data_IF_632895039047
#
_entry.id   IF_632895039047
#
_cell.length_a   1.000
_cell.length_b   1.000
_cell.length_c   1.000
_cell.angle_alpha   90.00
_cell.angle_beta   90.00
_cell.angle_gamma   90.00
#
_symmetry.space_group_name_H-M   'P 1'
#
loop_
_entity.id
_entity.type
_entity.pdbx_description
1 polymer ?
#
# COMPACT_ATOMS: atom_id res chain seq x y z
N UNK A 1 3.21 3.43 11.12
CA UNK A 1 4.13 4.04 12.83
C UNK A 1 5.74 3.31 13.05
N UNK A 2 6.09 3.70 13.74
CA UNK A 2 7.67 3.44 13.68
C UNK A 2 8.45 3.03 15.27
N UNK A 3 9.12 2.36 15.89
CA UNK A 3 9.55 1.69 16.96
C UNK A 3 11.16 3.39 16.83
N UNK A 4 11.34 2.81 17.66
CA UNK A 4 12.74 3.76 18.39
C UNK A 4 13.95 3.74 17.38
N UNK A 5 14.19 2.53 16.57
CA UNK A 5 14.97 1.91 15.66
C UNK A 5 14.79 2.40 14.25
N UNK A 6 13.68 3.09 13.91
CA UNK A 6 13.19 3.02 12.78
C UNK A 6 12.50 2.29 12.06
N UNK A 7 11.75 1.34 12.58
CA UNK A 7 11.42 -0.40 11.79
C UNK A 7 10.14 -0.13 12.06
N UNK A 8 9.75 -0.10 10.52
CA UNK A 8 7.71 -0.17 10.88
C UNK A 8 7.47 -0.82 11.78
N UNK A 9 6.34 -0.40 12.30
CA UNK A 9 5.34 -1.57 13.65
C UNK A 9 4.02 -1.90 12.75
N UNK A 10 3.56 -0.90 12.39
CA UNK A 10 2.61 -0.82 11.64
C UNK A 10 2.11 -0.05 10.90
N UNK A 11 0.87 0.07 9.49
CA UNK A 11 -0.02 0.99 8.95
C UNK A 11 -1.37 0.81 9.01
N UNK A 12 -2.26 1.95 9.37
CA UNK A 12 -3.15 2.16 8.91
C UNK A 12 -3.81 2.99 8.11
N UNK A 13 -4.83 2.60 7.46
CA UNK A 13 -5.15 3.02 6.09
C UNK A 13 -6.54 3.38 6.23
N UNK A 14 -6.98 4.32 6.03
CA UNK A 14 -8.59 4.66 5.34
C UNK A 14 -8.65 5.30 4.01
N UNK A 15 -9.43 4.32 3.86
CA UNK A 15 -9.83 4.59 1.97
C UNK A 15 -11.36 5.55 1.49
N UNK A 16 -11.53 6.18 0.69
CA UNK A 16 -12.95 6.78 0.39
C UNK A 16 -12.58 6.39 -1.32
N UNK A 17 -13.40 6.08 -1.86
CA UNK A 17 -13.02 5.81 -3.19
C UNK A 17 -14.38 5.93 -3.76
N UNK A 18 -14.23 6.70 -4.99
CA UNK A 18 -14.93 6.75 -5.91
C UNK A 18 -15.88 5.69 -7.21
N UNK A 19 -16.64 5.30 -7.18
CA UNK A 19 -17.09 4.65 -8.23
C UNK A 19 -17.91 5.12 -9.31
N UNK A 20 -17.84 6.51 -9.48
CA UNK A 20 -18.93 7.17 -10.70
C UNK A 20 -20.32 6.49 -10.51
N UNK A 21 -21.13 7.02 -11.50
CA UNK A 21 -22.79 7.02 -11.60
C UNK A 21 -22.90 5.28 -11.02
N UNK A 22 -22.33 4.44 -11.00
CA UNK A 22 -22.65 2.97 -11.23
C UNK A 22 -21.41 2.48 -10.66
N UNK A 23 -21.39 1.02 -10.22
CA UNK A 23 -20.75 -0.06 -10.23
C UNK A 23 -20.11 -0.46 -11.51
N UNK A 24 -19.18 -0.25 -12.04
CA UNK A 24 -18.36 -0.70 -13.64
C UNK A 24 -17.84 -2.62 -13.07
N UNK A 25 -17.54 -3.19 -13.90
CA UNK A 25 -16.98 -4.56 -13.80
C UNK A 25 -15.91 -4.78 -13.02
N UNK A 26 -14.90 -3.85 -13.11
CA UNK A 26 -13.78 -3.81 -12.14
C UNK A 26 -13.94 -3.06 -10.42
N UNK A 27 -14.60 -1.98 -10.93
CA UNK A 27 -14.67 -1.06 -9.80
C UNK A 27 -14.65 -0.91 -8.32
N UNK A 28 -15.34 -2.29 -7.96
CA UNK A 28 -15.47 -2.42 -6.65
C UNK A 28 -14.27 -3.01 -6.45
N UNK A 29 -13.37 -4.19 -7.14
CA UNK A 29 -12.60 -4.76 -6.60
C UNK A 29 -10.91 -3.88 -6.94
N UNK A 30 -11.07 -3.08 -7.58
CA UNK A 30 -9.86 -1.88 -8.09
C UNK A 30 -9.23 -1.20 -6.49
N UNK A 31 -10.15 -0.51 -5.58
CA UNK A 31 -9.97 0.50 -4.78
C UNK A 31 -9.83 -0.93 -3.40
N UNK A 32 -10.45 -1.95 -3.59
CA UNK A 32 -10.13 -2.94 -2.29
C UNK A 32 -9.32 -4.14 -2.83
N UNK A 33 -9.83 -5.19 -3.25
CA UNK A 33 -9.15 -6.50 -3.55
C UNK A 33 -7.24 -6.31 -4.16
N UNK A 34 -7.61 -5.40 -4.54
CA UNK A 34 -6.34 -5.01 -6.00
C UNK A 34 -5.35 -3.86 -5.31
N UNK A 35 -5.99 -3.06 -4.43
CA UNK A 35 -5.26 -2.02 -3.43
C UNK A 35 -4.83 -2.73 -2.36
N UNK A 36 -5.83 -2.79 -1.60
CA UNK A 36 -5.37 -3.28 0.14
C UNK A 36 -4.44 -4.36 0.60
N UNK A 37 -4.50 -5.38 -0.25
CA UNK A 37 -3.83 -6.35 -0.22
C UNK A 37 -2.46 -6.38 -0.67
N UNK A 38 -1.54 -5.32 -1.22
CA UNK A 38 -0.41 -4.48 -1.75
C UNK A 38 0.31 -3.41 -0.65
N UNK A 39 -0.69 -3.26 0.05
CA UNK A 39 -0.05 -1.94 1.12
C UNK A 39 1.27 -2.47 2.22
N UNK A 40 1.87 -3.23 1.90
CA UNK A 40 2.87 -3.83 2.26
C UNK A 40 3.79 -3.78 1.43
N UNK A 41 4.01 -3.18 0.37
CA UNK A 41 5.00 -2.49 -0.66
C UNK A 41 5.73 -3.72 -0.99
N UNK A 42 7.40 -3.00 -0.44
CA UNK A 42 8.42 -3.60 -0.19
C UNK A 42 9.02 -3.77 0.72
N UNK A 43 8.23 -3.71 1.84
CA UNK A 43 8.57 -3.36 3.28
C UNK A 43 8.00 -4.03 3.84
N UNK A 44 8.96 -4.87 5.35
CA UNK A 44 8.30 -5.80 6.25
C UNK A 44 7.90 -5.17 7.32
N UNK A 45 6.30 -4.95 7.08
CA UNK A 45 5.19 -4.79 7.87
C UNK A 45 4.68 -5.25 8.73
N UNK A 46 4.80 -5.57 10.54
CA UNK A 46 3.86 -6.80 10.67
C UNK A 46 2.56 -6.33 11.39
N UNK A 47 1.90 -5.46 11.04
CA UNK A 47 0.63 -5.10 11.16
C UNK A 47 0.33 -4.21 10.12
N UNK A 48 -1.01 -4.28 9.19
CA UNK A 48 -1.78 -3.75 8.39
C UNK A 48 -3.06 -3.57 8.43
N UNK A 49 -4.13 -2.43 8.85
CA UNK A 49 -5.25 -2.25 8.53
C UNK A 49 -5.83 -1.65 7.35
N UNK A 50 -6.61 -2.01 6.91
CA UNK A 50 -7.40 -0.97 5.97
C UNK A 50 -9.01 -1.09 5.77
N UNK A 51 -9.13 -0.17 5.93
CA UNK A 51 -10.45 0.30 5.86
C UNK A 51 -10.94 1.16 4.59
N UNK A 52 -11.63 0.61 3.30
CA UNK A 52 -12.15 1.40 2.25
C UNK A 52 -13.81 1.57 1.87
N UNK A 53 -13.96 2.38 1.85
CA UNK A 53 -15.44 3.17 1.43
C UNK A 53 -15.52 3.37 0.11
N UNK A 54 -16.54 2.88 -0.71
CA UNK A 54 -16.86 3.10 -1.95
C UNK A 54 -18.10 4.35 -1.28
N UNK A 55 -17.71 5.07 -2.55
CA UNK A 55 -19.12 5.91 -2.92
C UNK A 55 -19.17 6.12 -4.35
N UNK A 56 -20.67 6.56 -4.82
CA UNK A 56 -21.90 6.84 -5.75
C UNK A 56 -21.10 8.29 -5.96
N UNK A 57 -20.95 8.84 -7.27
CA UNK A 57 -21.22 10.12 -7.53
C UNK A 57 -21.63 10.51 -8.87
N UNK A 58 -22.51 11.61 -8.83
CA UNK A 58 -23.02 11.71 -10.44
C UNK A 58 -22.04 12.23 -11.55
N UNK A 59 -20.68 11.34 -11.61
CA UNK A 59 -19.93 11.08 -12.40
C UNK A 59 -19.72 9.99 -13.97
N UNK A 60 -18.97 10.17 -14.52
CA UNK A 60 -18.95 8.81 -15.42
C UNK A 60 -18.55 7.18 -14.38
N UNK A 61 -18.81 6.25 -15.23
CA UNK A 61 -18.10 5.12 -14.06
C UNK A 61 -16.41 5.00 -14.00
N UNK A 62 -15.85 4.84 -13.28
CA UNK A 62 -14.37 4.31 -13.14
C UNK A 62 -14.00 2.72 -12.99
N UNK A 63 -13.31 2.30 -13.70
CA UNK A 63 -13.20 1.01 -13.97
C UNK A 63 -11.29 1.24 -13.88
N UNK A 64 -11.12 -0.77 -13.88
CA UNK A 64 -9.59 -1.05 -14.09
C UNK A 64 -9.10 -0.16 -15.13
N UNK A 65 -8.06 0.96 -14.73
CA UNK A 65 -7.27 1.57 -15.57
C UNK A 65 -5.25 0.43 -15.17
N UNK A 66 -4.58 0.87 -15.96
CA UNK A 66 -3.08 0.12 -16.13
C UNK A 66 -2.46 0.34 -14.36
N UNK A 67 -2.28 -1.40 -14.00
CA UNK A 67 -2.50 -1.36 -12.64
C UNK A 67 -3.19 -1.61 -11.73
N UNK A 68 -3.91 -1.41 -11.70
CA UNK A 68 -5.22 -1.50 -11.25
C UNK A 68 -5.21 -1.28 -9.88
N UNK A 69 -5.39 -0.47 -8.66
CA UNK A 69 -5.04 -0.47 -7.48
C UNK A 69 -3.62 0.05 -6.87
N UNK A 70 -3.00 -1.25 -7.79
CA UNK A 70 -1.88 -0.94 -7.63
C UNK A 70 -1.03 0.14 -7.72
N UNK A 71 -0.97 1.39 -7.81
CA UNK A 71 -0.75 2.70 -8.65
C UNK A 71 -1.20 3.27 -7.15
N UNK A 72 -2.31 3.70 -6.86
CA UNK A 72 -2.36 3.68 -5.48
C UNK A 72 -2.16 3.83 -4.22
N UNK A 73 -1.97 2.02 -3.91
CA UNK A 73 -1.49 1.41 -2.59
C UNK A 73 0.11 1.84 -2.93
N UNK A 74 0.92 1.79 -3.96
CA UNK A 74 2.61 2.36 -3.96
C UNK A 74 2.56 3.77 -4.07
N UNK A 75 1.45 5.05 -4.51
CA UNK A 75 1.89 5.95 -4.56
C UNK A 75 1.81 6.41 -2.97
N UNK A 76 0.27 5.86 -1.91
CA UNK A 76 0.45 5.99 -0.66
C UNK A 76 1.28 5.77 -0.05
N UNK A 77 1.83 4.30 0.08
CA UNK A 77 3.15 3.86 0.97
C UNK A 77 4.30 5.06 0.89
N UNK A 78 4.65 4.46 -0.86
CA UNK A 78 6.21 5.33 -1.03
C UNK A 78 5.95 7.17 -0.41
N UNK A 79 4.98 7.60 -0.87
CA UNK A 79 4.80 9.09 -0.16
C UNK A 79 4.84 8.95 1.51
N UNK A 80 4.30 7.87 1.90
CA UNK A 80 3.94 7.76 3.60
C UNK A 80 6.06 7.76 3.97
N UNK A 81 6.63 6.82 3.29
CA UNK A 81 7.68 6.40 3.35
C UNK A 81 8.76 8.30 3.25
N UNK A 82 8.49 8.68 2.70
CA UNK A 82 9.06 9.83 2.36
C UNK A 82 8.84 11.09 3.31
N UNK A 83 7.55 10.83 3.58
CA UNK A 83 7.24 12.07 5.12
C UNK A 83 7.93 11.56 6.34
N UNK A 84 7.78 10.11 6.51
CA UNK A 84 7.97 9.86 7.47
C UNK A 84 9.37 9.79 7.46
N UNK A 85 10.12 9.90 6.69
CA UNK A 85 11.81 9.98 6.86
C UNK A 85 12.20 11.19 7.23
N UNK A 86 11.97 12.50 6.59
CA UNK A 86 11.29 13.64 6.63
C UNK A 86 11.32 14.06 8.32
N UNK A 87 10.01 13.44 8.38
CA UNK A 87 10.07 13.49 10.47
C UNK A 87 10.84 12.87 11.29
N UNK A 88 10.94 11.37 10.65
CA UNK A 88 12.33 10.59 11.50
C UNK A 88 13.97 11.75 11.45
N UNK A 89 14.31 12.43 10.77
CA UNK A 89 15.24 13.09 10.40
C UNK A 89 16.23 12.15 9.71
N UNK A 90 15.80 11.42 8.87
CA UNK A 90 16.61 10.08 8.03
C UNK A 90 17.01 10.16 6.74
N UNK A 91 17.79 9.62 6.11
CA UNK A 91 17.50 9.50 4.46
C UNK A 91 17.05 8.86 3.64
N UNK A 92 15.37 9.31 2.97
CA UNK A 92 14.54 8.01 2.97
C UNK A 92 15.02 7.10 1.89
N UNK A 93 16.30 6.73 1.50
CA UNK A 93 17.10 5.54 1.31
C UNK A 93 17.13 4.66 1.83
N UNK A 94 17.74 5.60 3.31
CA UNK A 94 17.95 4.31 4.46
C UNK A 94 16.76 3.79 5.23
N UNK A 95 16.00 5.02 5.30
CA UNK A 95 14.98 4.32 6.19
C UNK A 95 14.19 3.17 5.08
N UNK A 96 13.92 3.18 4.13
CA UNK A 96 13.65 1.92 2.80
C UNK A 96 14.34 0.47 3.09
N UNK A 97 15.61 0.86 2.70
CA UNK A 97 16.61 -0.20 2.93
C UNK A 97 16.49 -0.57 4.19
N UNK A 98 16.47 0.05 5.38
CA UNK A 98 16.38 -0.27 7.02
C UNK A 98 14.60 -1.50 6.86
N UNK A 99 13.64 -1.19 6.31
CA UNK A 99 12.65 -1.67 6.47
C UNK A 99 12.00 -2.68 5.02
N UNK A 100 12.87 -2.75 4.08
CA UNK A 100 13.10 -3.98 3.44
C UNK A 100 12.91 -5.54 4.22
N UNK A 101 11.74 -6.40 3.10
CA UNK A 101 11.70 -7.51 2.93
C UNK A 101 13.30 -8.13 2.54
N UNK A 102 13.95 -9.32 3.10
CA UNK A 102 14.86 -9.72 2.68
C UNK A 102 14.92 -10.72 2.87
N UNK A 103 13.79 -11.76 2.99
CA UNK A 103 13.67 -13.58 3.15
C UNK A 103 12.55 -13.36 2.55
N UNK A 104 12.58 -14.72 1.21
CA UNK A 104 11.50 -15.01 0.87
C UNK A 104 11.30 -16.22 0.72
N UNK A 105 10.31 -17.25 0.14
CA UNK A 105 8.90 -16.43 0.21
C UNK A 105 8.26 -15.86 1.63
N UNK A 106 7.52 -14.20 1.44
CA UNK A 106 6.99 -13.73 2.22
C UNK A 106 6.07 -13.53 2.06
N UNK A 107 5.40 -14.21 3.90
CA UNK A 107 3.90 -14.09 3.88
C UNK A 107 3.30 -12.55 3.95
N UNK A 108 2.63 -11.45 3.88
CA UNK A 108 2.20 -10.37 4.17
C UNK A 108 0.95 -10.41 4.93
N UNK A 109 0.94 -10.11 5.59
CA UNK A 109 0.03 -9.40 6.64
C UNK A 109 -1.10 -8.96 6.02
N UNK A 110 -1.42 -8.81 4.45
CA UNK A 110 -2.61 -8.60 3.76
C UNK A 110 -2.87 -9.33 2.80
N UNK A 111 -3.07 -10.89 2.89
CA UNK A 111 -3.38 -11.82 1.94
C UNK A 111 -1.52 -12.02 1.16
N UNK A 112 -0.81 -11.23 0.52
CA UNK A 112 -0.08 -12.29 -0.53
C UNK A 112 0.60 -12.52 -0.69
N UNK A 113 1.72 -13.76 -0.72
CA UNK A 113 2.68 -14.33 -0.44
C UNK A 113 3.81 -13.87 -1.49
N UNK A 114 4.67 -12.95 -1.04
CA UNK A 114 5.60 -12.38 -1.91
C UNK A 114 6.79 -14.00 -2.58
N UNK A 115 7.24 -14.38 -3.72
CA UNK A 115 7.90 -15.81 -4.00
C UNK A 115 9.20 -15.58 -3.67
N UNK A 116 9.48 -14.15 -4.68
CA UNK A 116 10.56 -13.98 -4.73
C UNK A 116 11.26 -12.77 -4.83
N UNK A 117 12.33 -12.15 -4.50
CA UNK A 117 12.61 -10.48 -4.59
C UNK A 117 14.84 -10.37 -4.23
N UNK A 118 14.77 -9.19 -4.73
CA UNK A 118 16.08 -9.07 -4.53
C UNK A 118 15.86 -7.24 -4.24
N UNK A 119 15.04 -6.61 -3.20
CA UNK A 119 15.49 -5.26 -3.13
C UNK A 119 16.28 -4.75 -2.23
N UNK A 120 17.71 -5.28 -1.84
CA UNK A 120 18.47 -4.74 -1.50
C UNK A 120 19.72 -4.86 -2.25
N UNK A 121 19.86 -4.91 -3.31
CA UNK A 121 20.43 -5.10 -4.58
C UNK A 121 20.93 -3.58 -4.76
#
# INVERSE_FOLDING_TARGET
>A
AFDRNNRITGLKVDTIANLGAYMSLFSSCVPTYLYATLLSGQYDIPAIHANVRTVYTNTAPVDAYRGAGRPEATYLLERTMETAARELGVSPAELRRANFITSFPHQTPVIMNYDAGDYGA
#
